data_IF_980877016086
#
_entry.id   IF_980877016086
#
_cell.length_a   1.000
_cell.length_b   1.000
_cell.length_c   1.000
_cell.angle_alpha   90.00
_cell.angle_beta   90.00
_cell.angle_gamma   90.00
#
_symmetry.space_group_name_H-M   'P 1'
#
loop_
_entity.id
_entity.type
_entity.pdbx_description
1 polymer ?
#
# COMPACT_ATOMS: atom_id res chain seq x y z
N UNK A 1 -1.18 12.46 -13.14
CA UNK A 1 0.10 12.77 -11.93
C UNK A 1 0.65 11.14 -11.94
N UNK A 2 1.37 10.65 -12.02
CA UNK A 2 1.68 9.58 -11.79
C UNK A 2 1.81 9.39 -10.18
N UNK A 3 1.54 8.66 -9.43
CA UNK A 3 1.84 8.71 -7.59
C UNK A 3 3.59 8.66 -7.59
N UNK A 4 4.00 9.42 -6.81
CA UNK A 4 5.03 9.13 -6.35
C UNK A 4 5.28 7.82 -5.64
N UNK A 5 6.27 7.33 -6.58
CA UNK A 5 6.41 5.59 -5.70
C UNK A 5 6.57 5.51 -4.47
N UNK A 6 5.98 5.59 -3.55
CA UNK A 6 6.50 5.81 -1.67
C UNK A 6 7.60 4.79 -1.97
N UNK A 7 7.60 3.28 -2.43
CA UNK A 7 7.99 2.38 -2.52
C UNK A 7 9.10 1.53 -3.76
N UNK A 8 10.40 1.73 -3.54
CA UNK A 8 10.65 1.14 -4.81
C UNK A 8 11.06 -0.77 -4.36
N UNK A 9 11.33 -1.04 -5.50
CA UNK A 9 11.54 -2.89 -5.35
C UNK A 9 12.47 -3.37 -6.31
N UNK A 10 13.51 -4.12 -5.96
CA UNK A 10 14.11 -4.50 -6.25
C UNK A 10 14.65 -6.09 -6.53
N UNK A 11 14.89 -7.14 -7.30
CA UNK A 11 14.91 -8.10 -6.87
C UNK A 11 16.85 -8.34 -7.26
N UNK A 12 17.80 -9.33 -6.43
CA UNK A 12 19.08 -9.48 -5.83
C UNK A 12 19.00 -11.01 -6.21
N UNK A 13 18.65 -11.67 -7.58
CA UNK A 13 18.63 -13.29 -6.92
C UNK A 13 17.58 -13.34 -6.41
N UNK A 14 17.25 -14.43 -5.29
CA UNK A 14 16.24 -15.00 -4.52
C UNK A 14 15.89 -13.65 -3.54
N UNK A 15 16.67 -12.81 -3.26
CA UNK A 15 16.42 -11.54 -2.02
C UNK A 15 15.86 -10.77 -2.90
N UNK A 16 14.39 -10.36 -2.43
CA UNK A 16 13.45 -8.94 -2.68
C UNK A 16 14.04 -8.19 -2.22
N UNK A 17 14.42 -7.02 -2.41
CA UNK A 17 14.37 -5.34 -1.60
C UNK A 17 13.75 -4.69 -1.76
N UNK A 18 13.02 -3.79 -0.75
CA UNK A 18 12.16 -3.43 -0.61
C UNK A 18 11.94 -1.98 -0.06
N UNK A 19 12.24 -0.51 -0.52
CA UNK A 19 12.95 0.26 -0.07
C UNK A 19 11.67 1.54 0.02
N UNK A 20 11.08 1.75 1.28
CA UNK A 20 9.90 2.60 1.65
C UNK A 20 10.58 4.28 2.79
N UNK A 21 11.08 4.84 1.73
CA UNK A 21 11.80 6.15 2.07
C UNK A 21 13.22 5.99 2.55
N UNK A 22 13.56 5.95 3.90
CA UNK A 22 14.81 6.01 4.01
C UNK A 22 15.50 4.08 4.24
N UNK A 23 13.84 3.65 4.85
CA UNK A 23 13.82 2.27 5.45
C UNK A 23 14.42 1.02 4.14
N UNK A 24 15.39 0.43 3.92
CA UNK A 24 15.61 -0.87 3.04
C UNK A 24 15.06 -2.06 3.87
N UNK A 25 14.15 -3.09 3.20
CA UNK A 25 13.82 -4.13 3.89
C UNK A 25 14.29 -5.13 2.83
N UNK A 26 15.20 -6.51 3.23
CA UNK A 26 15.40 -7.67 2.37
C UNK A 26 14.86 -8.74 2.67
N UNK A 27 13.85 -9.33 1.68
CA UNK A 27 13.03 -10.47 2.01
C UNK A 27 13.58 -11.99 0.93
N UNK A 28 13.98 -13.08 1.63
CA UNK A 28 15.03 -13.78 1.19
C UNK A 28 13.92 -15.05 0.85
N UNK A 29 13.36 -15.20 -0.44
CA UNK A 29 12.70 -16.06 -0.88
C UNK A 29 12.92 -17.50 -0.87
N UNK A 30 14.01 -17.50 -0.77
CA UNK A 30 15.02 -18.88 -1.10
C UNK A 30 14.01 -19.67 0.69
N UNK A 31 14.03 -18.98 1.32
CA UNK A 31 13.33 -19.68 3.17
C UNK A 31 12.20 -20.26 3.11
N UNK A 32 11.56 -19.41 1.55
CA UNK A 32 9.61 -19.85 2.02
C UNK A 32 9.76 -21.69 1.75
N UNK A 33 8.32 -21.59 1.91
CA UNK A 33 8.51 -23.20 1.65
C UNK A 33 7.52 -23.51 -0.18
N UNK A 34 7.71 -24.44 -0.55
CA UNK A 34 7.40 -24.65 -2.12
C UNK A 34 6.12 -24.61 -2.34
N UNK A 35 4.83 -24.28 -1.31
CA UNK A 35 3.61 -24.20 -1.03
C UNK A 35 3.88 -22.54 -1.72
N UNK A 36 4.21 -21.62 -1.06
CA UNK A 36 4.69 -20.32 -1.21
C UNK A 36 5.01 -20.06 -2.46
N UNK A 37 6.19 -20.22 -2.72
CA UNK A 37 6.90 -20.03 -3.91
C UNK A 37 6.03 -20.42 -5.05
N UNK A 38 5.13 -21.52 -4.73
CA UNK A 38 4.60 -21.81 -6.60
C UNK A 38 3.25 -20.82 -6.18
N UNK A 39 2.67 -20.05 -5.19
CA UNK A 39 1.46 -19.20 -5.24
C UNK A 39 2.53 -17.80 -5.71
N UNK A 40 3.80 -17.71 -5.14
CA UNK A 40 4.48 -16.78 -6.01
C UNK A 40 4.63 -16.51 -7.45
N UNK A 41 4.72 -17.60 -7.73
CA UNK A 41 4.79 -17.90 -9.40
C UNK A 41 3.82 -17.51 -10.30
N UNK A 42 2.24 -17.41 -9.11
CA UNK A 42 1.18 -17.26 -9.93
C UNK A 42 1.07 -16.13 -9.91
N UNK A 43 1.64 -15.33 -8.79
CA UNK A 43 0.87 -13.98 -8.19
C UNK A 43 1.49 -12.83 -8.21
N UNK A 44 3.09 -13.57 -7.99
CA UNK A 44 4.59 -12.28 -7.68
C UNK A 44 4.77 -11.76 -6.48
N UNK A 45 6.10 -12.46 -5.69
CA UNK A 45 5.93 -11.92 -4.40
C UNK A 45 5.96 -10.03 -4.60
N UNK A 46 6.76 -9.44 -5.41
CA UNK A 46 6.78 -8.57 -4.97
C UNK A 46 5.49 -7.82 -5.32
N UNK A 47 4.61 -8.20 -6.23
CA UNK A 47 2.98 -7.51 -6.27
C UNK A 47 2.53 -7.98 -4.79
N UNK A 48 2.65 -9.39 -3.67
CA UNK A 48 1.98 -9.48 -2.66
C UNK A 48 2.57 -8.65 -1.37
N UNK A 49 3.51 -8.21 -1.83
CA UNK A 49 4.37 -7.47 -0.44
C UNK A 49 4.57 -5.95 -0.81
N UNK A 50 3.93 -5.70 -2.15
CA UNK A 50 3.53 -4.23 -2.50
C UNK A 50 1.97 -3.93 -1.90
N UNK A 51 1.31 -5.31 -2.33
CA UNK A 51 -0.54 -4.87 -2.11
C UNK A 51 -0.58 -4.70 -0.64
N UNK A 52 0.14 -5.27 0.22
CA UNK A 52 0.64 -5.30 1.68
C UNK A 52 0.59 -3.78 2.14
N UNK A 53 1.84 -2.72 1.18
CA UNK A 53 1.41 -1.68 1.61
C UNK A 53 0.80 -0.79 0.86
N UNK A 54 -0.39 -0.92 0.02
CA UNK A 54 -1.11 -0.35 -1.02
C UNK A 54 -2.18 0.65 0.37
N UNK A 55 -2.36 1.96 0.29
CA UNK A 55 -3.05 2.75 0.49
C UNK A 55 -2.45 3.28 2.67
N UNK A 56 -1.34 2.51 2.40
CA UNK A 56 -0.38 3.27 3.65
C UNK A 56 0.01 4.71 3.68
N UNK A 57 -0.43 5.59 4.76
CA UNK A 57 -0.38 6.67 4.56
C UNK A 57 1.79 7.44 4.98
N UNK A 58 2.17 6.50 5.36
CA UNK A 58 3.45 7.00 6.11
C UNK A 58 4.12 5.79 5.47
N UNK A 59 6.10 5.91 5.27
CA UNK A 59 6.66 4.48 5.28
C UNK A 59 6.72 3.43 6.13
N UNK A 60 6.84 4.41 7.41
CA UNK A 60 6.64 2.88 8.67
C UNK A 60 5.34 2.09 8.65
N UNK A 61 3.92 2.67 8.85
CA UNK A 61 3.07 1.91 8.65
C UNK A 61 3.34 0.78 7.30
N UNK A 62 3.75 1.36 5.79
CA UNK A 62 4.10 0.84 4.81
C UNK A 62 5.20 -0.59 5.25
N UNK A 63 6.11 -0.24 5.65
CA UNK A 63 7.69 -1.10 6.36
C UNK A 63 6.46 -2.39 7.88
N UNK A 64 5.75 -1.92 8.66
CA UNK A 64 5.27 -2.87 9.34
C UNK A 64 4.33 -4.19 8.57
N UNK A 65 3.48 -3.47 7.87
CA UNK A 65 2.41 -4.45 7.41
C UNK A 65 2.97 -5.04 5.49
N UNK A 66 4.10 -4.83 5.34
CA UNK A 66 5.29 -5.90 4.54
C UNK A 66 5.86 -6.39 5.22
N UNK A 67 6.70 -6.75 6.34
CA UNK A 67 6.60 -7.18 7.52
C UNK A 67 6.12 -8.21 7.86
N UNK A 68 4.80 -8.08 8.33
CA UNK A 68 3.40 -8.73 8.75
C UNK A 68 3.47 -9.84 7.71
N UNK A 69 3.27 -9.13 6.49
CA UNK A 69 2.79 -10.57 5.25
C UNK A 69 4.08 -11.17 5.42
N UNK A 70 5.21 -10.71 5.14
CA UNK A 70 6.32 -11.51 5.45
C UNK A 70 6.14 -12.79 6.18
N UNK A 71 6.36 -12.08 7.01
CA UNK A 71 6.15 -13.40 8.61
C UNK A 71 4.65 -14.61 8.57
N UNK A 72 3.74 -13.60 7.93
CA UNK A 72 2.52 -14.89 7.40
C UNK A 72 3.05 -15.88 6.18
N UNK A 73 4.28 -15.37 5.14
CA UNK A 73 4.71 -15.68 3.75
C UNK A 73 5.90 -17.00 4.52
N UNK A 74 6.03 -16.13 5.96
CA UNK A 74 7.71 -17.68 6.37
C UNK A 74 6.51 -18.73 7.18
N UNK A 75 5.38 -18.39 7.58
CA UNK A 75 4.49 -19.75 8.14
C UNK A 75 3.62 -20.53 7.49
N UNK A 76 3.76 -19.81 6.13
CA UNK A 76 3.01 -20.50 5.11
C UNK A 76 1.99 -20.19 4.38
N UNK A 77 1.18 -18.88 5.20
CA UNK A 77 0.30 -18.58 5.07
C UNK A 77 0.18 -17.32 3.83
N UNK A 78 -0.41 -17.97 2.92
CA UNK A 78 -0.32 -17.00 1.88
C UNK A 78 -1.74 -16.06 1.33
N UNK A 79 -2.70 -16.61 2.27
CA UNK A 79 -3.83 -15.33 2.43
C UNK A 79 -4.24 -14.12 3.29
N UNK A 80 -3.50 -14.40 4.14
CA UNK A 80 -3.31 -12.98 5.13
C UNK A 80 -2.87 -12.09 3.85
N UNK A 81 -4.08 -10.82 4.41
CA UNK A 81 -4.62 -9.33 3.57
C UNK A 81 -4.36 -8.53 4.78
N UNK A 82 -3.71 -7.67 4.15
CA UNK A 82 -3.48 -6.75 5.08
C UNK A 82 -4.75 -5.85 4.66
N UNK A 83 -5.93 -5.48 5.61
CA UNK A 83 -6.83 -4.96 5.58
C UNK A 83 -6.72 -3.61 4.38
N UNK A 84 -7.24 -3.55 2.88
CA UNK A 84 -6.98 -2.90 2.11
C UNK A 84 -7.56 -1.64 2.80
N UNK A 85 -6.46 -0.43 2.87
CA UNK A 85 -7.27 1.17 3.63
C UNK A 85 -8.43 1.37 2.75
N UNK A 86 -8.62 2.28 3.79
CA UNK A 86 -10.56 2.61 3.89
C UNK A 86 -10.40 3.08 2.18
N UNK A 87 -11.47 2.31 1.61
CA UNK A 87 -11.64 3.85 0.27
C UNK A 87 -12.42 4.75 0.40
N UNK A 88 -11.79 5.70 -0.18
CA UNK A 88 -12.21 6.70 -0.02
C UNK A 88 -12.80 7.07 -1.53
N UNK A 89 -14.29 6.91 -1.04
CA UNK A 89 -15.48 7.22 -2.24
C UNK A 89 -16.03 8.53 -2.24
N UNK A 90 -16.45 8.73 -2.94
CA UNK A 90 -17.01 10.27 -3.15
C UNK A 90 -17.96 10.93 -2.05
N UNK A 91 -18.37 9.78 -1.59
CA UNK A 91 -19.23 10.44 -0.51
C UNK A 91 -18.39 10.27 1.15
N UNK A 92 -17.56 9.79 1.05
CA UNK A 92 -16.70 9.92 2.36
C UNK A 92 -15.80 11.44 1.83
N UNK A 93 -15.81 11.83 0.90
CA UNK A 93 -14.78 12.81 0.54
C UNK A 93 -16.05 14.54 0.88
N UNK A 94 -16.81 13.99 0.63
CA UNK A 94 -18.36 15.22 0.42
C UNK A 94 -18.56 15.25 2.09
N UNK A 95 -18.55 14.18 2.70
CA UNK A 95 -18.78 14.44 3.94
C UNK A 95 -17.56 14.89 5.33
N UNK A 96 -16.64 14.48 4.96
CA UNK A 96 -15.14 15.38 5.39
C UNK A 96 -15.00 16.93 4.78
N UNK A 97 -15.07 16.95 3.18
CA UNK A 97 -16.13 18.68 3.12
C UNK A 97 -16.54 19.32 4.22
N UNK A 98 -17.78 18.57 4.26
CA UNK A 98 -18.82 18.98 4.76
C UNK A 98 -19.23 19.23 6.34
N UNK A 99 -17.44 18.27 6.76
CA UNK A 99 -16.83 18.59 7.95
C UNK A 99 -16.11 19.92 8.59
N UNK A 100 -15.07 20.13 7.52
CA UNK A 100 -14.38 21.78 7.49
C UNK A 100 -14.99 22.71 8.07
N UNK A 101 -14.06 23.51 8.65
CA UNK A 101 -14.75 24.70 8.68
C UNK A 101 -14.95 25.77 7.52
N UNK A 102 -15.80 27.12 7.96
CA UNK A 102 -16.12 27.82 6.94
C UNK A 102 -14.85 28.48 5.79
N UNK A 103 -13.86 28.55 6.17
CA UNK A 103 -12.54 28.99 5.78
C UNK A 103 -12.16 28.05 4.90
N UNK A 104 -11.53 26.93 5.57
CA UNK A 104 -11.26 25.67 4.85
C UNK A 104 -11.94 24.82 3.56
N UNK A 105 -13.75 25.39 3.86
CA UNK A 105 -14.22 24.81 3.11
C UNK A 105 -14.17 25.64 1.39
N UNK A 106 -13.96 27.51 1.91
CA UNK A 106 -13.88 28.67 0.68
C UNK A 106 -12.53 28.05 -0.06
N UNK A 107 -11.85 27.90 0.57
CA UNK A 107 -10.16 26.95 0.04
C UNK A 107 -10.42 26.17 -0.88
N UNK A 108 -11.20 25.06 -0.48
CA UNK A 108 -11.51 24.04 -0.77
C UNK A 108 -12.52 23.80 -2.29
N UNK A 109 -13.51 24.47 -2.24
CA UNK A 109 -14.57 24.41 -3.42
C UNK A 109 -14.11 24.81 -4.49
N UNK A 110 -13.42 25.73 -4.77
CA UNK A 110 -12.54 25.86 -6.47
C UNK A 110 -12.21 24.44 -7.02
N UNK A 111 -11.63 23.72 -5.83
CA UNK A 111 -10.83 22.53 -6.15
C UNK A 111 -12.11 20.77 -6.14
N UNK A 112 -12.94 21.43 -5.29
CA UNK A 112 -14.30 20.03 -5.37
C UNK A 112 -14.78 20.59 -6.59
N UNK A 113 -15.30 21.65 -7.17
CA UNK A 113 -15.66 22.21 -8.31
C UNK A 113 -15.07 21.42 -9.35
N UNK A 114 -13.69 21.96 -9.83
CA UNK A 114 -13.01 21.26 -10.89
C UNK A 114 -13.00 19.96 -10.96
N UNK A 115 -12.93 19.22 -9.65
CA UNK A 115 -12.99 17.53 -9.59
C UNK A 115 -14.55 16.92 -10.12
N UNK A 116 -15.38 17.92 -10.36
CA UNK A 116 -16.53 17.17 -10.51
C UNK A 116 -17.29 16.69 -9.56
N UNK A 117 -17.18 17.19 -7.97
CA UNK A 117 -17.52 16.31 -6.76
C UNK A 117 -18.78 17.36 -6.02
N UNK A 118 -18.69 18.93 -7.09
CA UNK A 118 -19.78 19.49 -6.72
C UNK A 118 -20.18 20.32 -8.10
N UNK A 119 -21.48 21.04 -7.97
CA UNK A 119 -21.31 21.68 -8.82
C UNK A 119 -21.38 23.45 -8.72
#
# INVERSE_FOLDING_TARGET
MAREKKISKSFEGEVLIIKAGDKEMRFDTATLSDAIKDQARRHGFSQKLGDAAAGCESAAEAAEYINKTWDALVKGDWTTKTPAGEKVTKKSLLEKFSGLSAQERAVFEPLMKKLGLIQ
#
